data_IF_317702463711
#
_entry.id   IF_317702463711
#
_cell.length_a   1.000
_cell.length_b   1.000
_cell.length_c   1.000
_cell.angle_alpha   90.00
_cell.angle_beta   90.00
_cell.angle_gamma   90.00
#
_symmetry.space_group_name_H-M   'P 1'
#
loop_
_entity.id
_entity.type
_entity.pdbx_description
1 polymer ?
#
# COMPACT_ATOMS: atom_id res chain seq x y z
N UNK A 1 -0.06 -2.55 16.87
CA UNK A 1 -0.60 -3.70 17.52
C UNK A 1 -0.18 -4.89 16.71
N UNK A 2 0.16 -5.97 17.13
CA UNK A 2 0.74 -7.00 16.49
C UNK A 2 -0.39 -7.82 15.78
N UNK A 3 -0.85 -8.29 14.64
CA UNK A 3 -2.63 -8.75 14.43
C UNK A 3 -1.68 -10.41 13.72
N UNK A 4 -2.08 -11.62 13.97
CA UNK A 4 -1.83 -12.44 13.40
C UNK A 4 -1.80 -13.76 14.84
N UNK A 5 -2.34 -14.92 13.89
CA UNK A 5 -2.21 -16.00 15.16
C UNK A 5 -1.30 -17.09 15.24
N UNK A 6 -0.14 -17.08 14.18
CA UNK A 6 0.61 -18.13 13.95
C UNK A 6 2.12 -18.07 14.99
N UNK A 7 2.38 -16.31 15.47
CA UNK A 7 3.44 -16.10 16.24
C UNK A 7 3.74 -16.27 17.28
N UNK A 8 5.03 -16.13 17.96
CA UNK A 8 5.06 -16.47 19.31
C UNK A 8 5.70 -15.03 19.84
N UNK A 9 5.05 -14.26 20.61
CA UNK A 9 5.47 -13.21 21.47
C UNK A 9 6.62 -12.78 21.88
N UNK A 10 7.58 -11.67 21.46
CA UNK A 10 9.03 -11.63 21.98
C UNK A 10 8.58 -11.26 23.56
N UNK A 11 9.82 -11.02 24.13
CA UNK A 11 9.97 -10.08 25.09
C UNK A 11 9.89 -9.00 24.97
N UNK A 12 10.34 -8.23 23.81
CA UNK A 12 10.53 -7.25 23.54
C UNK A 12 8.89 -6.81 22.93
N UNK A 13 8.31 -7.16 22.12
CA UNK A 13 6.54 -7.30 22.27
C UNK A 13 5.94 -6.90 23.25
N UNK A 14 6.43 -8.15 24.84
CA UNK A 14 5.98 -7.75 25.33
C UNK A 14 5.74 -6.35 26.05
N UNK A 15 7.11 -6.37 26.32
CA UNK A 15 8.07 -5.09 27.25
C UNK A 15 6.94 -3.67 26.46
N UNK A 16 7.25 -3.88 25.12
CA UNK A 16 6.45 -2.66 24.29
C UNK A 16 5.05 -2.38 25.11
N UNK A 17 4.41 -3.08 24.70
CA UNK A 17 2.61 -3.17 25.03
C UNK A 17 2.80 -2.89 26.18
N UNK A 18 3.16 -3.64 26.98
CA UNK A 18 3.49 -3.35 29.40
C UNK A 18 3.67 -1.68 28.99
N UNK A 19 4.64 -1.19 28.26
CA UNK A 19 5.19 0.43 28.32
C UNK A 19 3.77 1.13 27.89
N UNK A 20 3.54 0.51 26.76
CA UNK A 20 2.17 1.71 26.24
C UNK A 20 0.95 1.03 27.12
N UNK A 21 0.41 -0.12 27.61
CA UNK A 21 -0.62 -0.09 27.78
C UNK A 21 -0.74 -0.14 29.37
N UNK A 22 0.00 0.53 29.88
CA UNK A 22 0.01 0.11 31.76
C UNK A 22 0.95 -1.30 31.83
N UNK A 23 1.52 -2.00 33.10
CA UNK A 23 1.70 -2.97 33.85
C UNK A 23 1.06 -4.20 33.74
N UNK A 24 1.50 -5.00 32.81
CA UNK A 24 0.54 -6.30 33.18
C UNK A 24 -0.90 -6.49 31.84
N UNK A 25 -0.70 -5.86 30.68
CA UNK A 25 -1.05 -5.47 29.72
C UNK A 25 -0.87 -5.40 28.80
N UNK A 26 1.17 -5.97 28.50
CA UNK A 26 1.65 -6.77 27.29
C UNK A 26 1.05 -8.03 26.71
N UNK A 27 0.98 -8.80 27.57
CA UNK A 27 0.47 -10.41 27.53
C UNK A 27 1.86 -11.34 27.92
N UNK A 28 1.80 -12.30 27.46
CA UNK A 28 2.69 -13.14 27.96
C UNK A 28 3.70 -13.55 26.91
N UNK A 29 5.03 -13.34 26.98
CA UNK A 29 6.45 -13.66 26.18
C UNK A 29 6.81 -14.91 26.16
N UNK A 30 6.85 -15.32 25.21
CA UNK A 30 6.94 -16.70 24.72
C UNK A 30 6.23 -17.77 24.65
N UNK A 31 4.46 -17.35 24.80
CA UNK A 31 3.36 -17.60 24.69
C UNK A 31 2.90 -17.74 22.83
N UNK A 32 2.29 -17.90 22.48
CA UNK A 32 1.41 -18.07 21.19
C UNK A 32 0.46 -16.93 20.91
N UNK A 33 0.75 -15.78 20.09
CA UNK A 33 -0.39 -15.21 19.76
C UNK A 33 -1.79 -15.31 20.41
N UNK A 34 -2.28 -16.12 19.58
CA UNK A 34 -3.91 -16.63 19.69
C UNK A 34 -3.50 -18.51 19.77
N UNK A 35 -3.20 -18.76 21.04
CA UNK A 35 -3.47 -20.25 21.67
C UNK A 35 -4.56 -21.34 20.65
N UNK A 36 -5.61 -20.44 20.86
CA UNK A 36 -6.97 -21.09 19.76
C UNK A 36 -6.81 -21.64 18.49
N UNK A 37 -6.02 -20.35 18.04
CA UNK A 37 -6.00 -20.88 16.33
C UNK A 37 -5.77 -22.59 15.41
N UNK A 38 -7.21 -22.14 14.99
CA UNK A 38 -7.75 -23.64 14.39
C UNK A 38 -8.26 -25.05 15.37
N UNK A 39 -8.28 -24.12 16.11
CA UNK A 39 -9.00 -24.92 17.36
C UNK A 39 -10.30 -25.06 17.56
N UNK A 40 -11.13 -25.39 18.29
CA UNK A 40 -12.20 -25.72 18.82
C UNK A 40 -13.02 -24.52 20.12
N UNK A 41 -11.77 -23.89 20.45
CA UNK A 41 -12.14 -23.18 21.44
C UNK A 41 -11.64 -21.61 20.59
N UNK A 42 -11.80 -21.52 19.58
CA UNK A 42 -11.51 -20.32 18.46
C UNK A 42 -13.11 -19.99 18.21
N UNK A 43 -13.44 -19.28 19.36
CA UNK A 43 -15.29 -18.48 19.57
C UNK A 43 -14.93 -17.62 20.03
N UNK A 44 -15.90 -16.41 19.69
CA UNK A 44 -16.33 -15.03 20.43
C UNK A 44 -15.08 -14.65 21.72
N UNK A 45 -15.13 -15.77 22.79
CA UNK A 45 -14.93 -15.47 24.21
C UNK A 45 -13.44 -15.71 23.73
N UNK A 46 -12.69 -16.09 23.19
CA UNK A 46 -11.25 -15.61 22.42
C UNK A 46 -10.83 -14.63 21.88
N UNK A 47 -11.75 -13.85 22.20
CA UNK A 47 -11.59 -12.36 21.54
C UNK A 47 -10.85 -11.31 22.28
N UNK A 48 -9.34 -10.75 22.04
CA UNK A 48 -8.71 -9.79 23.10
C UNK A 48 -9.88 -8.34 22.51
N UNK A 49 -10.72 -7.41 23.40
CA UNK A 49 -11.48 -6.71 23.01
C UNK A 49 -10.37 -5.56 22.50
N UNK A 50 -9.46 -4.79 23.60
CA UNK A 50 -8.56 -4.26 23.17
C UNK A 50 -8.37 -3.93 21.70
N UNK A 51 -7.56 -5.16 21.27
CA UNK A 51 -6.67 -5.24 20.49
C UNK A 51 -7.54 -5.09 18.84
N UNK A 52 -8.84 -5.65 19.04
CA UNK A 52 -10.08 -5.65 18.33
C UNK A 52 -10.50 -4.42 18.06
N UNK A 53 -10.72 -3.07 19.46
CA UNK A 53 -10.77 -2.26 18.94
C UNK A 53 -10.25 -0.95 17.80
N UNK A 54 -8.89 -1.27 18.57
CA UNK A 54 -7.43 -0.71 17.49
C UNK A 54 -7.18 -0.97 16.61
N UNK A 55 -7.54 -2.17 16.48
CA UNK A 55 -7.35 -2.85 14.59
C UNK A 55 -8.89 -1.99 13.68
N UNK A 56 -9.75 -1.88 14.87
CA UNK A 56 -11.24 -1.51 14.13
C UNK A 56 -10.89 0.32 13.21
N UNK A 57 -10.28 0.95 14.35
CA UNK A 57 -9.92 2.25 14.36
C UNK A 57 -8.69 2.34 13.42
N UNK A 58 -7.64 1.37 13.46
CA UNK A 58 -6.39 1.78 12.58
C UNK A 58 -7.32 1.44 10.81
N UNK A 59 -8.23 0.69 10.67
CA UNK A 59 -8.45 0.34 9.20
C UNK A 59 -9.50 1.11 8.98
N UNK A 60 -10.14 1.82 9.45
CA UNK A 60 -11.28 3.29 9.25
C UNK A 60 -10.38 4.33 9.18
N UNK A 61 -9.02 4.33 9.80
CA UNK A 61 -8.25 5.45 9.86
C UNK A 61 -7.74 5.51 8.58
N UNK A 62 -7.05 4.14 8.11
CA UNK A 62 -6.55 4.41 6.92
C UNK A 62 -7.54 4.46 5.23
N UNK A 63 -8.88 3.40 5.84
CA UNK A 63 -9.78 3.75 4.56
C UNK A 63 -10.37 4.96 4.26
N UNK A 64 -10.04 5.99 5.53
CA UNK A 64 -10.56 7.29 5.55
C UNK A 64 -9.37 8.07 4.79
N UNK A 65 -8.04 7.90 4.97
CA UNK A 65 -7.09 8.39 4.34
C UNK A 65 -6.76 8.24 2.96
N UNK A 66 -7.40 6.97 2.50
CA UNK A 66 -7.18 6.54 1.20
C UNK A 66 -8.51 7.22 0.25
N UNK A 67 -9.14 7.15 0.75
CA UNK A 67 -10.49 7.37 -0.17
C UNK A 67 -10.48 8.94 0.44
N UNK A 68 -9.81 9.54 0.90
CA UNK A 68 -9.65 11.35 0.29
C UNK A 68 -8.12 11.84 -0.75
N UNK A 69 -7.57 10.65 -0.87
CA UNK A 69 -6.52 10.38 -2.34
C UNK A 69 -7.10 11.27 -3.49
N UNK A 70 -7.47 12.13 -4.53
CA UNK A 70 -7.84 12.73 -5.40
C UNK A 70 -7.35 11.98 -6.23
N UNK A 71 -6.05 11.58 -6.48
CA UNK A 71 -5.90 10.16 -7.46
C UNK A 71 -4.82 9.14 -6.84
N UNK A 72 -5.83 8.24 -6.25
CA UNK A 72 -5.47 7.20 -5.22
C UNK A 72 -4.18 6.13 -6.23
N UNK A 73 -4.57 6.23 -7.47
CA UNK A 73 -3.47 5.50 -7.97
C UNK A 73 -2.28 5.88 -8.12
N UNK A 74 -1.95 7.39 -9.01
CA UNK A 74 -0.92 7.87 -8.42
C UNK A 74 0.11 7.95 -7.12
N UNK A 75 -0.91 7.86 -6.32
CA UNK A 75 -0.62 7.63 -4.81
C UNK A 75 0.13 6.56 -4.41
N UNK A 76 -0.33 5.41 -4.81
CA UNK A 76 0.05 4.10 -4.23
C UNK A 76 1.04 3.72 -5.21
N UNK A 77 1.33 3.89 -6.73
CA UNK A 77 2.20 3.37 -7.89
C UNK A 77 2.61 5.00 -8.22
N UNK A 78 3.64 5.90 -7.66
CA UNK A 78 3.83 7.16 -8.23
C UNK A 78 4.73 6.34 -9.62
N UNK A 79 5.32 5.72 -9.65
CA UNK A 79 6.92 5.21 -10.17
C UNK A 79 5.65 4.79 -11.44
N UNK A 80 4.81 4.09 -11.57
CA UNK A 80 4.42 3.89 -12.88
C UNK A 80 3.86 4.78 -13.57
N UNK A 81 3.26 6.12 -12.81
CA UNK A 81 2.77 7.34 -13.87
C UNK A 81 3.83 7.92 -14.26
N UNK A 82 5.03 8.51 -13.38
CA UNK A 82 6.14 8.74 -13.83
C UNK A 82 6.83 7.94 -15.58
N UNK A 83 7.05 6.46 -15.29
CA UNK A 83 7.11 6.14 -16.98
C UNK A 83 6.33 6.12 -17.45
N UNK A 84 5.09 5.95 -17.61
CA UNK A 84 4.10 6.67 -18.52
C UNK A 84 4.42 7.68 -18.91
N UNK A 85 4.48 8.99 -18.39
CA UNK A 85 4.38 10.23 -18.58
C UNK A 85 5.89 10.02 -20.03
N UNK A 86 6.97 9.76 -19.17
CA UNK A 86 8.56 9.70 -19.96
C UNK A 86 7.74 9.05 -21.12
N UNK A 87 7.52 7.87 -21.50
CA UNK A 87 7.46 7.40 -22.89
C UNK A 87 6.03 8.50 -23.53
N UNK A 88 5.46 9.11 -22.50
CA UNK A 88 4.48 10.05 -23.77
C UNK A 88 5.41 11.20 -24.47
N UNK A 89 5.97 11.74 -23.43
CA UNK A 89 7.19 12.56 -23.56
C UNK A 89 8.01 12.31 -25.14
N UNK A 90 8.39 10.69 -24.68
CA UNK A 90 9.34 10.95 -25.67
C UNK A 90 8.97 10.11 -27.07
N UNK A 91 7.71 10.07 -27.26
CA UNK A 91 7.06 9.55 -28.44
C UNK A 91 6.31 10.67 -29.15
N UNK A 92 6.20 12.27 -28.22
CA UNK A 92 5.88 13.29 -28.95
C UNK A 92 7.37 13.97 -29.49
N UNK A 93 8.11 13.89 -28.90
CA UNK A 93 9.58 14.54 -29.16
C UNK A 93 9.58 13.48 -30.38
N UNK A 94 9.71 12.39 -31.01
CA UNK A 94 9.79 11.79 -31.75
C UNK A 94 9.20 11.91 -32.83
N UNK A 95 7.36 12.29 -32.73
CA UNK A 95 6.97 12.99 -33.71
C UNK A 95 7.11 14.38 -34.28
N UNK A 96 7.35 15.31 -32.94
CA UNK A 96 8.36 16.56 -33.41
C UNK A 96 9.12 16.72 -34.32
N UNK A 97 10.23 15.40 -34.24
CA UNK A 97 11.26 15.32 -34.61
C UNK A 97 11.27 14.93 -36.19
N UNK A 98 10.53 14.00 -36.63
CA UNK A 98 9.86 13.36 -37.87
C UNK A 98 9.23 14.76 -38.55
N UNK A 99 8.29 15.70 -38.18
CA UNK A 99 8.17 16.27 -38.75
C UNK A 99 8.58 17.69 -38.98
N UNK A 100 10.17 17.80 -37.95
CA UNK A 100 11.40 18.52 -38.06
C UNK A 100 11.92 18.06 -39.40
N UNK A 101 12.19 16.75 -39.89
CA UNK A 101 13.61 16.19 -40.91
C UNK A 101 12.14 16.03 -41.98
N UNK A 102 10.82 16.87 -42.19
CA UNK A 102 10.24 16.82 -43.64
C UNK A 102 11.08 18.27 -43.98
N UNK A 103 11.66 18.58 -45.69
CA UNK A 103 11.94 19.78 -46.37
C UNK A 103 10.75 20.51 -46.51
N UNK A 104 9.71 19.70 -47.20
CA UNK A 104 8.01 20.77 -47.27
C UNK A 104 7.13 19.48 -46.86
N UNK A 105 5.69 20.37 -46.87
CA UNK A 105 4.91 19.86 -46.28
C UNK A 105 4.22 18.72 -47.81
N UNK A 106 5.06 18.70 -49.15
CA UNK A 106 4.55 17.60 -50.02
C UNK A 106 5.62 16.54 -49.65
N UNK A 107 6.32 16.74 -48.59
CA UNK A 107 7.25 15.59 -48.60
C UNK A 107 6.47 14.78 -47.00
N UNK A 108 6.04 15.67 -46.66
CA UNK A 108 5.43 14.80 -45.25
C UNK A 108 4.30 14.06 -45.75
N UNK A 109 3.57 14.57 -46.22
CA UNK A 109 2.31 14.26 -47.29
C UNK A 109 2.61 12.79 -48.31
N UNK A 110 3.92 12.66 -48.72
CA UNK A 110 4.22 11.98 -49.74
C UNK A 110 3.70 12.23 -51.28
N UNK A 111 3.15 13.25 -51.44
CA UNK A 111 2.68 13.82 -52.58
C UNK A 111 4.13 14.30 -53.58
N UNK A 112 3.98 13.65 -55.12
CA UNK A 112 5.16 13.56 -56.03
C UNK A 112 5.46 14.78 -56.41
N UNK A 113 6.89 15.11 -56.82
CA UNK A 113 7.11 16.17 -57.01
C UNK A 113 6.80 16.65 -58.58
N UNK A 114 6.68 17.27 -58.93
CA UNK A 114 6.10 17.56 -60.56
C UNK A 114 7.18 18.54 -60.87
#
# INVERSE_FOLDING_TARGET
LFSGADGTKTLDERNYYDQMLGQGMGGIAGAIHDPCYHRQCDSIQNINVFAYEKMVQAAAYVLEQLARQDDLKTWLYPAAQIAKLNDQQKQQQQQQQRKQNYNSMNEYFGYPYY
#
